data_IF_326976090306
#
_entry.id   IF_326976090306
#
_cell.length_a   1.000
_cell.length_b   1.000
_cell.length_c   1.000
_cell.angle_alpha   90.00
_cell.angle_beta   90.00
_cell.angle_gamma   90.00
#
_symmetry.space_group_name_H-M   'P 1'
#
loop_
_entity.id
_entity.type
_entity.pdbx_description
1 polymer ?
#
# COMPACT_ATOMS: atom_id res chain seq x y z
N UNK A 1 33.33 6.20 9.19
CA UNK A 1 34.53 7.01 8.31
C UNK A 1 34.13 6.78 6.98
N UNK A 2 33.38 7.20 6.19
CA UNK A 2 33.42 6.85 4.40
C UNK A 2 34.65 7.23 3.81
N UNK A 3 35.48 6.18 3.55
CA UNK A 3 36.40 7.00 2.13
C UNK A 3 35.57 7.10 0.70
N UNK A 4 35.55 8.06 1.11
CA UNK A 4 34.33 9.21 -0.03
C UNK A 4 35.04 9.22 -1.42
N UNK A 5 35.02 8.21 -2.17
CA UNK A 5 35.39 8.32 -3.63
C UNK A 5 34.52 9.07 -4.29
N UNK A 6 34.42 10.06 -4.98
CA UNK A 6 33.15 10.44 -5.68
C UNK A 6 33.03 9.71 -7.31
N UNK A 7 32.69 8.35 -6.66
CA UNK A 7 32.26 7.98 -8.29
C UNK A 7 30.71 7.37 -8.70
N UNK A 8 30.51 7.67 -10.03
CA UNK A 8 29.84 8.12 -10.61
C UNK A 8 28.40 6.71 -10.59
N UNK A 9 27.42 7.30 -9.94
CA UNK A 9 26.24 5.96 -9.52
C UNK A 9 26.37 5.60 -10.79
N UNK A 10 26.00 5.26 -11.92
CA UNK A 10 25.84 4.64 -12.97
C UNK A 10 27.35 3.30 -13.62
N UNK A 11 28.42 4.16 -12.72
CA UNK A 11 29.52 3.45 -13.14
C UNK A 11 29.45 2.18 -12.29
N UNK A 12 28.78 2.48 -10.57
CA UNK A 12 28.73 1.48 -9.89
C UNK A 12 27.49 0.85 -9.92
N UNK A 13 26.66 1.10 -10.67
CA UNK A 13 25.53 0.04 -10.81
C UNK A 13 25.89 -0.72 -12.19
N UNK A 14 26.90 -0.11 -12.71
CA UNK A 14 27.34 -0.93 -14.32
C UNK A 14 28.49 -2.38 -13.78
N UNK A 15 29.15 -1.60 -12.91
CA UNK A 15 30.15 -3.30 -12.16
C UNK A 15 29.40 -3.39 -11.12
N UNK A 16 28.22 -3.39 -10.41
CA UNK A 16 27.23 -4.45 -9.98
C UNK A 16 26.54 -5.30 -10.96
N UNK A 17 26.07 -4.95 -12.16
CA UNK A 17 25.79 -6.00 -12.76
C UNK A 17 26.40 -6.86 -13.26
N UNK A 18 28.23 -6.27 -13.77
CA UNK A 18 29.08 -7.37 -14.32
C UNK A 18 29.12 -8.02 -13.14
N UNK A 19 29.33 -7.73 -12.14
CA UNK A 19 29.71 -8.63 -10.64
C UNK A 19 28.40 -9.33 -10.40
N UNK A 20 27.57 -9.21 -11.08
CA UNK A 20 26.04 -10.20 -10.26
C UNK A 20 26.07 -9.80 -9.03
N UNK A 21 26.34 -8.78 -8.47
CA UNK A 21 26.22 -8.35 -6.95
C UNK A 21 24.41 -7.76 -7.06
N UNK A 22 23.86 -7.92 -5.86
CA UNK A 22 22.35 -7.36 -6.14
C UNK A 22 22.09 -6.73 -4.24
N UNK A 23 21.98 -5.44 -3.96
CA UNK A 23 21.67 -5.04 -3.00
C UNK A 23 20.67 -6.29 -1.89
N UNK A 24 21.42 -6.22 -1.01
CA UNK A 24 20.30 -7.19 0.05
C UNK A 24 19.32 -6.09 0.43
N UNK A 25 18.96 -4.85 0.23
CA UNK A 25 17.98 -4.18 1.18
C UNK A 25 16.98 -4.27 -0.17
N UNK A 26 15.92 -4.72 0.33
CA UNK A 26 14.43 -5.10 -0.24
C UNK A 26 13.80 -4.18 -1.12
N UNK A 27 13.76 -4.14 -2.61
CA UNK A 27 13.08 -2.36 -3.18
C UNK A 27 12.08 -2.28 -2.26
N UNK A 28 11.59 -1.01 -1.94
CA UNK A 28 10.37 -0.20 -1.51
C UNK A 28 9.39 -0.37 -2.43
N UNK A 29 8.25 -1.16 -2.39
CA UNK A 29 7.27 -1.16 -2.72
C UNK A 29 6.80 -0.10 -2.98
N UNK A 30 5.96 0.82 -4.27
CA UNK A 30 5.29 1.74 -4.43
C UNK A 30 4.18 1.82 -3.63
N UNK A 31 3.82 2.58 -2.79
CA UNK A 31 2.50 3.33 -2.03
C UNK A 31 2.22 4.80 -2.52
N UNK A 32 0.49 4.53 -3.05
CA UNK A 32 0.47 5.83 -3.65
C UNK A 32 -0.67 6.55 -2.38
N UNK A 33 -1.01 5.56 -1.41
CA UNK A 33 -1.39 6.10 -0.14
C UNK A 33 -0.26 7.16 0.64
N UNK A 34 -1.03 8.49 0.45
CA UNK A 34 -0.03 9.34 1.33
C UNK A 34 -0.27 10.10 2.17
N UNK A 35 -1.07 8.87 3.23
CA UNK A 35 -1.77 9.54 4.47
C UNK A 35 -3.31 9.59 4.47
N UNK A 36 -3.88 9.84 5.48
CA UNK A 36 -5.51 9.97 5.70
C UNK A 36 -5.91 11.69 4.66
N UNK A 37 -6.04 10.90 3.60
CA UNK A 37 -6.53 11.93 2.12
C UNK A 37 -8.25 12.30 2.26
N UNK A 38 -8.45 13.65 2.44
CA UNK A 38 -9.97 13.94 2.83
C UNK A 38 -10.46 13.74 4.03
N UNK A 39 -12.08 14.42 3.91
CA UNK A 39 -12.16 14.36 5.65
C UNK A 39 -13.06 12.87 5.41
N UNK A 40 -12.18 11.92 6.78
CA UNK A 40 -13.13 10.93 7.06
C UNK A 40 -14.03 10.87 7.64
N UNK A 41 -15.59 10.00 7.40
CA UNK A 41 -16.85 10.23 8.16
C UNK A 41 -16.22 9.37 9.84
N UNK A 42 -17.37 10.09 10.69
CA UNK A 42 -16.70 9.31 12.07
C UNK A 42 -16.84 7.78 12.10
N UNK A 43 -16.60 6.85 12.49
CA UNK A 43 -16.92 5.58 12.98
C UNK A 43 -18.21 5.14 13.72
N UNK A 44 -19.59 5.51 13.48
CA UNK A 44 -19.96 5.24 14.47
C UNK A 44 -20.83 4.16 15.09
N UNK A 45 -20.22 2.83 14.52
CA UNK A 45 -20.11 1.58 15.33
C UNK A 45 -19.14 1.72 15.88
N UNK A 46 -18.41 2.01 16.05
CA UNK A 46 -17.22 1.37 16.85
C UNK A 46 -16.78 0.12 17.13
N UNK A 47 -16.95 -1.29 16.25
CA UNK A 47 -17.16 -2.23 15.91
C UNK A 47 -17.97 -3.14 17.01
N UNK A 48 -19.21 -1.96 17.01
CA UNK A 48 -19.85 -2.40 17.86
C UNK A 48 -21.32 -3.19 17.16
N UNK A 49 -21.70 -4.23 16.44
CA UNK A 49 -22.76 -5.09 15.78
C UNK A 49 -23.83 -5.59 16.64
N UNK A 50 -23.75 -5.19 17.74
CA UNK A 50 -24.85 -5.45 18.51
C UNK A 50 -26.08 -4.76 18.51
N UNK A 51 -27.30 -5.05 18.18
CA UNK A 51 -28.47 -4.26 17.98
C UNK A 51 -29.55 -4.86 18.84
N UNK A 52 -30.19 -3.88 19.96
CA UNK A 52 -31.83 -4.38 20.38
C UNK A 52 -32.39 -4.50 19.83
N UNK A 53 -33.20 -4.36 18.38
CA UNK A 53 -34.25 -4.37 17.22
C UNK A 53 -33.36 -4.43 16.18
N UNK A 54 -34.26 -5.20 15.31
CA UNK A 54 -33.68 -5.20 13.74
C UNK A 54 -33.88 -3.78 12.67
N UNK A 55 -33.03 -3.84 12.19
CA UNK A 55 -32.69 -2.12 11.40
C UNK A 55 -32.28 -1.32 12.02
N UNK A 56 -31.73 -1.13 13.08
CA UNK A 56 -31.15 -0.42 13.92
C UNK A 56 -29.53 -0.07 13.66
N UNK A 57 -29.20 -1.27 12.93
CA UNK A 57 -27.64 -0.77 12.34
C UNK A 57 -27.01 -1.72 11.20
N UNK A 58 -26.90 -1.09 10.00
CA UNK A 58 -26.76 -1.26 8.84
C UNK A 58 -25.69 -1.22 8.46
N UNK A 59 -24.66 -2.63 7.67
CA UNK A 59 -23.40 -2.47 7.40
C UNK A 59 -23.42 -3.01 6.48
N UNK A 60 -22.47 -2.58 4.97
CA UNK A 60 -22.31 -3.31 3.76
C UNK A 60 -20.21 -3.20 4.03
N UNK A 61 -20.02 -4.45 3.11
CA UNK A 61 -18.70 -4.39 2.96
C UNK A 61 -18.47 -4.38 1.92
N UNK A 62 -17.44 -3.41 1.35
CA UNK A 62 -17.30 -3.16 0.24
C UNK A 62 -15.79 -4.28 -0.41
N UNK A 63 -16.01 -4.97 -1.33
CA UNK A 63 -15.17 -6.12 -1.92
C UNK A 63 -14.60 -5.35 -3.04
N UNK A 64 -13.07 -4.93 -3.07
CA UNK A 64 -12.38 -4.58 -4.50
C UNK A 64 -12.00 -6.47 -5.00
N UNK A 65 -12.14 -6.53 -6.39
CA UNK A 65 -11.30 -7.23 -6.87
C UNK A 65 -11.09 -7.20 -8.59
N UNK A 66 -10.47 -8.12 -9.11
CA UNK A 66 -9.39 -7.73 -10.54
C UNK A 66 -10.14 -8.42 -11.60
N UNK A 67 -10.72 -8.02 -12.73
CA UNK A 67 -11.21 -8.91 -14.05
C UNK A 67 -10.18 -7.98 -15.07
N UNK A 68 -10.11 -8.80 -15.91
CA UNK A 68 -8.75 -8.08 -17.22
C UNK A 68 -8.18 -7.07 -16.62
N UNK A 69 -7.35 -6.77 -15.39
CA UNK A 69 -6.78 -5.94 -15.41
C UNK A 69 -7.61 -4.45 -14.85
N UNK A 70 -8.68 -4.10 -14.87
CA UNK A 70 -9.78 -3.64 -13.98
C UNK A 70 -9.79 -3.43 -12.82
N UNK A 71 -10.51 -2.51 -11.98
CA UNK A 71 -10.61 -2.76 -10.63
C UNK A 71 -12.20 -2.62 -10.30
N UNK A 72 -12.65 -3.56 -10.03
CA UNK A 72 -14.10 -3.62 -10.01
C UNK A 72 -14.50 -3.71 -8.38
N UNK A 73 -16.00 -3.27 -7.66
CA UNK A 73 -15.92 -3.05 -6.48
C UNK A 73 -17.59 -3.63 -6.35
N UNK A 74 -18.06 -4.49 -5.21
CA UNK A 74 -19.16 -5.11 -5.22
C UNK A 74 -19.44 -4.69 -3.61
N UNK A 75 -20.75 -4.65 -3.74
CA UNK A 75 -21.39 -4.12 -2.25
C UNK A 75 -23.15 -5.04 -2.44
N UNK A 76 -22.89 -5.73 -1.42
CA UNK A 76 -24.47 -6.45 -1.80
C UNK A 76 -25.47 -5.33 -0.96
#
# INVERSE_FOLDING_TARGET
>A
RSLGTLVNKKLVERLMVELGLRSIVRPKKYRSYRGAVGRTAPNLLERNFIAQRPNQKWVTDVTEFKVAQQKLYLSP
#
